data_IF_264792841755
#
_entry.id   IF_264792841755
#
_cell.length_a   1.000
_cell.length_b   1.000
_cell.length_c   1.000
_cell.angle_alpha   90.00
_cell.angle_beta   90.00
_cell.angle_gamma   90.00
#
_symmetry.space_group_name_H-M   'P 1'
#
loop_
_entity.id
_entity.type
_entity.pdbx_description
1 polymer ?
#
# COMPACT_ATOMS: atom_id res chain seq x y z
N UNK A 1 -26.02 12.06 -12.06
CA UNK A 1 -24.65 12.38 -11.46
C UNK A 1 -23.61 12.14 -13.03
N UNK A 2 -23.21 12.93 -12.90
CA UNK A 2 -22.71 13.13 -14.87
C UNK A 2 -21.10 12.05 -14.43
N UNK A 3 -21.11 11.36 -15.08
CA UNK A 3 -20.27 10.08 -14.98
C UNK A 3 -18.60 10.60 -15.76
N UNK A 4 -17.92 10.72 -14.78
CA UNK A 4 -16.63 11.33 -14.66
C UNK A 4 -15.76 10.27 -15.44
N UNK A 5 -15.82 10.75 -16.97
CA UNK A 5 -15.06 9.74 -17.42
C UNK A 5 -12.93 9.83 -16.31
N UNK A 6 -12.43 8.94 -16.97
CA UNK A 6 -11.09 8.21 -16.82
C UNK A 6 -10.28 9.73 -16.68
N UNK A 7 -10.21 10.26 -17.34
CA UNK A 7 -9.19 11.64 -17.63
C UNK A 7 -9.87 12.66 -17.27
N UNK A 8 -11.26 13.35 -16.72
CA UNK A 8 -11.63 13.63 -15.85
C UNK A 8 -11.17 13.68 -14.47
N UNK A 9 -10.84 12.27 -13.80
CA UNK A 9 -10.63 11.73 -13.00
C UNK A 9 -9.43 12.24 -12.00
N UNK A 10 -8.43 11.68 -13.54
CA UNK A 10 -6.90 12.21 -13.50
C UNK A 10 -6.35 13.40 -13.44
N UNK A 11 -7.51 14.24 -14.19
CA UNK A 11 -7.36 15.49 -14.23
C UNK A 11 -7.57 16.09 -12.39
N UNK A 12 -8.16 16.08 -12.36
CA UNK A 12 -8.69 16.08 -10.70
C UNK A 12 -7.61 15.75 -9.75
N UNK A 13 -7.37 14.52 -10.16
CA UNK A 13 -5.75 14.23 -8.90
C UNK A 13 -5.13 14.29 -9.34
N UNK A 14 -4.58 15.13 -10.68
CA UNK A 14 -3.50 16.08 -11.29
C UNK A 14 -3.49 17.41 -10.56
N UNK A 15 -5.00 17.82 -9.98
CA UNK A 15 -4.94 19.15 -9.72
C UNK A 15 -5.52 19.21 -8.13
N UNK A 16 -5.55 18.28 -7.35
CA UNK A 16 -4.81 17.88 -5.92
C UNK A 16 -3.65 17.73 -5.85
N UNK A 17 -2.71 17.53 -6.81
CA UNK A 17 -1.43 17.29 -6.94
C UNK A 17 -0.71 18.88 -6.50
N UNK A 18 0.18 18.64 -5.87
CA UNK A 18 0.30 19.43 -4.66
C UNK A 18 2.03 19.40 -5.06
N UNK A 19 2.36 18.63 -6.50
CA UNK A 19 3.42 18.80 -7.16
C UNK A 19 3.99 20.09 -7.76
N UNK A 20 4.34 21.59 -7.21
CA UNK A 20 5.35 22.00 -7.96
C UNK A 20 6.30 21.43 -9.29
N UNK A 21 5.36 21.11 -10.76
CA UNK A 21 6.30 21.38 -12.06
C UNK A 21 7.13 21.97 -11.80
N UNK A 22 7.32 23.18 -11.38
CA UNK A 22 8.58 24.19 -11.59
C UNK A 22 10.15 23.67 -10.32
N UNK A 23 9.58 23.34 -9.26
CA UNK A 23 10.19 22.91 -8.14
C UNK A 23 10.96 21.65 -8.87
N UNK A 24 10.35 20.81 -9.31
CA UNK A 24 10.10 19.21 -9.86
C UNK A 24 11.61 19.61 -11.07
N UNK A 25 11.29 20.45 -12.13
CA UNK A 25 12.11 20.88 -13.19
C UNK A 25 13.77 21.35 -12.69
N UNK A 26 13.36 21.83 -11.54
CA UNK A 26 14.65 22.69 -10.73
C UNK A 26 15.56 21.48 -10.20
N UNK A 27 14.70 20.34 -9.83
CA UNK A 27 15.62 19.04 -9.11
C UNK A 27 15.48 19.59 -7.67
N UNK A 28 14.48 21.10 -6.91
CA UNK A 28 14.69 21.25 -5.68
C UNK A 28 13.49 20.44 -4.87
N UNK A 29 12.57 19.75 -5.74
CA UNK A 29 11.32 18.90 -4.92
C UNK A 29 11.20 17.56 -4.73
N UNK A 30 12.13 17.05 -4.41
CA UNK A 30 12.76 15.60 -4.12
C UNK A 30 13.17 15.62 -2.84
N UNK A 31 12.31 14.67 -1.98
CA UNK A 31 12.51 15.05 -0.29
C UNK A 31 14.05 13.22 -0.45
N UNK A 32 14.09 13.23 0.97
CA UNK A 32 15.05 12.37 0.90
C UNK A 32 14.31 10.62 0.73
N UNK A 33 13.09 10.91 0.65
CA UNK A 33 12.14 10.03 0.21
C UNK A 33 12.25 9.69 -1.51
N UNK A 34 12.29 10.35 -2.35
CA UNK A 34 12.40 10.70 -3.92
C UNK A 34 11.16 11.23 -4.13
N UNK A 35 10.00 11.58 -3.11
CA UNK A 35 8.83 12.17 -3.22
C UNK A 35 9.03 13.42 -3.65
N UNK A 36 8.34 13.81 -4.38
CA UNK A 36 7.57 15.50 -4.74
C UNK A 36 7.22 16.08 -3.07
N UNK A 37 7.55 17.20 -2.84
CA UNK A 37 6.79 17.77 -1.61
C UNK A 37 5.91 18.36 -1.49
N UNK A 38 4.76 17.78 -0.57
CA UNK A 38 3.65 18.12 -0.57
C UNK A 38 3.68 19.63 0.18
N UNK A 39 3.23 20.53 -0.60
CA UNK A 39 3.28 21.97 -0.21
C UNK A 39 1.97 22.63 -0.01
N UNK A 40 0.71 21.44 0.67
CA UNK A 40 -0.57 21.62 1.16
C UNK A 40 -0.48 21.61 2.88
N UNK A 41 -0.84 22.23 3.55
CA UNK A 41 -0.74 22.71 4.90
C UNK A 41 -1.78 21.51 5.46
N UNK A 42 -2.74 20.59 4.90
CA UNK A 42 -3.10 19.62 4.84
C UNK A 42 -3.47 18.50 4.14
N UNK A 43 -3.30 16.97 4.03
CA UNK A 43 -3.58 16.28 3.30
C UNK A 43 -3.87 15.26 3.60
N UNK A 44 -4.15 13.76 2.68
CA UNK A 44 -5.01 12.36 3.10
C UNK A 44 -4.22 12.27 4.71
N UNK A 45 -2.69 12.08 4.75
CA UNK A 45 -1.89 11.32 6.20
C UNK A 45 -2.32 11.80 7.34
N UNK A 46 -2.62 13.14 6.93
CA UNK A 46 -2.69 14.26 8.11
C UNK A 46 -4.79 14.43 8.86
N UNK A 47 -5.57 14.41 7.52
CA UNK A 47 -6.84 14.60 7.68
C UNK A 47 -7.52 13.43 8.50
N UNK A 48 -8.69 14.42 9.61
CA UNK A 48 -9.48 13.35 10.27
C UNK A 48 -10.85 12.87 9.68
N UNK A 49 -11.79 12.36 10.35
CA UNK A 49 -13.04 11.39 9.66
C UNK A 49 -13.92 12.39 8.84
N UNK A 50 -13.51 13.91 9.24
CA UNK A 50 -14.96 14.60 9.09
C UNK A 50 -14.14 15.87 7.99
N UNK A 51 -12.73 15.66 7.58
CA UNK A 51 -12.19 16.16 6.72
C UNK A 51 -11.67 16.03 5.28
N UNK A 52 -12.40 14.30 5.27
CA UNK A 52 -11.36 13.74 4.50
C UNK A 52 -13.10 13.83 3.16
N UNK A 53 -12.47 13.68 1.95
CA UNK A 53 -13.20 14.49 0.87
C UNK A 53 -13.84 13.09 0.24
N UNK A 54 -15.25 13.14 0.24
CA UNK A 54 -15.74 11.78 -0.25
C UNK A 54 -15.12 11.09 -1.92
N UNK A 55 -14.50 11.97 -2.01
CA UNK A 55 -14.38 11.28 -3.96
C UNK A 55 -12.59 10.78 -3.23
N UNK A 56 -12.03 11.29 -2.02
CA UNK A 56 -10.71 10.96 -2.08
C UNK A 56 -10.70 9.09 -1.23
N UNK A 57 -11.74 9.35 -0.37
CA UNK A 57 -12.06 8.65 0.23
C UNK A 57 -12.33 6.73 -0.85
N UNK A 58 -13.28 7.56 -1.73
CA UNK A 58 -13.55 6.57 -3.10
C UNK A 58 -12.39 6.21 -3.91
N UNK A 59 -11.48 6.79 -3.91
CA UNK A 59 -10.06 6.56 -4.72
C UNK A 59 -9.14 5.62 -4.06
N UNK A 60 -8.72 6.25 -2.69
CA UNK A 60 -8.53 5.45 -1.60
C UNK A 60 -8.91 4.05 -1.58
N UNK A 61 -10.17 3.63 -1.20
CA UNK A 61 -10.30 2.58 -1.40
C UNK A 61 -10.44 1.51 -2.64
N UNK A 62 -10.71 2.63 -4.03
CA UNK A 62 -10.79 1.37 -4.94
C UNK A 62 -9.03 0.87 -5.21
N UNK A 63 -8.49 1.78 -5.46
CA UNK A 63 -7.24 1.67 -5.63
C UNK A 63 -6.13 0.57 -4.63
N UNK A 64 -6.59 0.62 -3.28
CA UNK A 64 -6.15 -0.01 -2.30
C UNK A 64 -6.78 -1.06 -1.73
N UNK A 65 -8.06 -0.90 -1.94
CA UNK A 65 -8.90 -2.47 -1.82
C UNK A 65 -9.61 -3.45 -3.10
N UNK A 66 -10.39 -2.53 -3.52
CA UNK A 66 -11.08 -2.65 -4.29
C UNK A 66 -10.04 -3.38 -5.84
N UNK A 67 -8.86 -2.50 -6.12
CA UNK A 67 -8.59 -2.83 -7.51
C UNK A 67 -7.90 -4.13 -7.30
N UNK A 68 -6.77 -4.38 -6.32
CA UNK A 68 -6.14 -5.63 -5.75
C UNK A 68 -7.13 -6.37 -5.68
N UNK A 69 -8.37 -6.87 -5.44
CA UNK A 69 -9.48 -7.92 -4.94
C UNK A 69 -9.99 -8.32 -6.90
N UNK A 70 -9.91 -7.22 -8.17
CA UNK A 70 -10.14 -7.26 -9.33
C UNK A 70 -8.83 -7.73 -9.58
N UNK A 71 -7.90 -7.61 -9.70
CA UNK A 71 -6.59 -8.11 -10.39
C UNK A 71 -6.32 -9.75 -9.82
N UNK A 72 -6.49 -9.54 -8.38
CA UNK A 72 -6.46 -11.34 -8.02
C UNK A 72 -7.33 -11.91 -8.46
N UNK A 73 -8.69 -11.59 -8.42
CA UNK A 73 -10.00 -12.04 -8.95
C UNK A 73 -9.50 -12.40 -10.46
N UNK A 74 -8.95 -11.24 -10.97
CA UNK A 74 -8.92 -11.65 -12.83
C UNK A 74 -7.84 -12.49 -13.52
N UNK A 75 -6.72 -12.02 -12.61
CA UNK A 75 -5.63 -13.16 -12.62
C UNK A 75 -4.82 -14.67 -12.21
N UNK A 76 -6.46 -15.00 -11.13
CA UNK A 76 -6.19 -16.04 -10.58
C UNK A 76 -6.05 -17.08 -11.72
N UNK A 77 -7.52 -17.28 -13.26
CA UNK A 77 -7.13 -18.28 -14.12
C UNK A 77 -5.76 -18.69 -14.45
N UNK A 78 -5.08 -17.28 -14.64
CA UNK A 78 -3.50 -17.55 -15.37
C UNK A 78 -3.01 -17.98 -14.70
N UNK A 79 -2.85 -18.10 -13.08
CA UNK A 79 -1.48 -18.14 -12.67
C UNK A 79 -2.20 -19.51 -12.36
N UNK A 80 -3.14 -20.16 -11.76
CA UNK A 80 -3.82 -21.25 -11.83
C UNK A 80 -3.06 -22.23 -13.10
N UNK A 81 -3.09 -21.68 -13.84
CA UNK A 81 -2.83 -22.44 -15.65
C UNK A 81 -1.21 -23.01 -15.73
N UNK A 82 -0.85 -21.22 -14.75
CA UNK A 82 0.86 -21.43 -14.67
C UNK A 82 1.44 -23.02 -14.24
N UNK A 83 0.74 -22.73 -12.58
CA UNK A 83 0.87 -24.27 -11.82
C UNK A 83 0.68 -25.20 -12.86
N UNK A 84 -0.18 -25.80 -13.49
CA UNK A 84 -0.92 -26.81 -14.02
C UNK A 84 0.15 -27.19 -15.04
N UNK A 85 0.78 -25.72 -15.87
CA UNK A 85 1.95 -26.40 -16.75
C UNK A 85 3.33 -26.48 -15.89
N UNK A 86 3.72 -26.70 -15.27
CA UNK A 86 4.61 -26.69 -14.50
C UNK A 86 5.31 -25.71 -13.55
N UNK A 87 4.65 -24.80 -13.34
CA UNK A 87 5.06 -23.71 -12.27
C UNK A 87 5.06 -24.65 -10.69
N UNK A 88 5.73 -24.15 -10.25
CA UNK A 88 5.62 -24.94 -8.30
C UNK A 88 4.76 -24.34 -7.97
N UNK A 89 4.70 -22.93 -7.84
CA UNK A 89 3.31 -21.94 -6.99
C UNK A 89 3.30 -20.76 -8.17
N UNK A 90 2.05 -20.26 -7.48
CA UNK A 90 2.33 -18.78 -7.66
C UNK A 90 2.18 -17.71 -6.70
N UNK A 91 2.37 -16.43 -6.79
CA UNK A 91 2.42 -15.68 -5.65
C UNK A 91 1.78 -14.32 -5.79
N UNK A 92 0.37 -14.11 -4.40
CA UNK A 92 0.26 -12.53 -4.47
C UNK A 92 0.59 -11.96 -3.52
N UNK A 93 1.69 -10.72 -3.28
CA UNK A 93 1.56 -10.35 -2.55
C UNK A 93 1.11 -8.79 -2.47
N UNK A 94 0.10 -8.84 -1.58
CA UNK A 94 -0.81 -7.56 -1.10
C UNK A 94 0.25 -6.44 -0.32
N UNK A 95 0.60 -5.50 -0.96
CA UNK A 95 1.49 -4.34 0.16
C UNK A 95 0.18 -3.73 0.92
N UNK A 96 0.36 -4.16 2.12
CA UNK A 96 -0.10 -3.59 3.28
C UNK A 96 0.48 -2.86 4.06
N UNK A 97 0.18 -2.40 5.20
CA UNK A 97 0.72 -1.37 6.05
C UNK A 97 0.31 -1.44 7.33
N UNK A 98 0.80 -1.13 8.48
CA UNK A 98 0.64 -1.36 9.91
C UNK A 98 -0.83 -0.45 10.23
N UNK A 99 -1.43 0.53 9.17
CA UNK A 99 -2.60 1.34 8.88
C UNK A 99 -3.95 -0.04 8.80
N UNK A 100 -3.67 -1.15 8.33
CA UNK A 100 -4.05 -1.93 8.71
C UNK A 100 -4.27 -2.86 9.62
N UNK A 101 -3.73 -2.94 10.50
CA UNK A 101 -3.73 -4.09 11.89
C UNK A 101 -4.45 -3.27 12.87
N UNK A 102 -5.03 -4.17 13.71
CA UNK A 102 -5.75 -4.41 14.82
C UNK A 102 -4.90 -4.43 15.83
N UNK A 103 -4.47 -5.23 16.00
CA UNK A 103 -3.29 -5.80 17.14
C UNK A 103 -2.47 -4.15 17.37
N UNK A 104 -2.43 -3.56 16.82
CA UNK A 104 -1.51 -2.37 17.71
C UNK A 104 -2.25 -1.39 18.25
N UNK A 105 -1.63 -1.00 19.85
CA UNK A 105 -2.26 -0.57 21.07
C UNK A 105 -2.51 0.80 20.59
N UNK A 106 -2.28 1.94 19.67
CA UNK A 106 -2.37 3.17 19.29
C UNK A 106 -2.50 3.07 18.08
N UNK A 107 -3.44 3.90 17.68
CA UNK A 107 -3.93 4.21 16.04
C UNK A 107 -4.30 6.03 16.17
N UNK A 108 -3.64 6.59 15.83
CA UNK A 108 -3.91 7.82 15.67
C UNK A 108 -5.71 8.57 14.87
N UNK A 109 -5.75 9.44 15.00
CA UNK A 109 -7.03 10.19 14.49
C UNK A 109 -7.05 10.13 13.04
N UNK A 110 -5.39 10.38 12.33
CA UNK A 110 -5.55 10.62 10.87
C UNK A 110 -5.61 9.17 10.21
N UNK A 111 -5.79 9.73 8.85
CA UNK A 111 -6.11 9.03 7.54
C UNK A 111 -6.98 8.09 7.94
N UNK A 112 -7.95 8.14 8.59
CA UNK A 112 -9.11 6.93 8.54
C UNK A 112 -9.26 6.12 7.26
N UNK A 113 -9.71 7.05 6.25
CA UNK A 113 -10.04 6.42 5.05
C UNK A 113 -8.73 4.86 4.32
N UNK A 114 -7.78 5.63 4.60
CA UNK A 114 -6.13 4.39 4.24
C UNK A 114 -6.43 3.12 5.38
N UNK A 115 -6.77 3.48 6.57
CA UNK A 115 -6.77 2.77 7.41
C UNK A 115 -7.82 1.44 7.24
N UNK A 116 -8.79 1.92 7.09
CA UNK A 116 -9.70 1.28 6.28
C UNK A 116 -9.62 0.09 5.47
N UNK A 117 -9.11 0.75 3.94
CA UNK A 117 -8.48 0.51 2.96
C UNK A 117 -7.28 -0.65 2.99
N UNK A 118 -6.48 -0.54 4.05
CA UNK A 118 -5.67 -2.04 4.21
C UNK A 118 -6.29 -2.71 5.18
N UNK A 119 -7.05 -2.24 6.00
CA UNK A 119 -7.85 -3.62 7.17
C UNK A 119 -8.53 -4.40 5.97
N UNK A 120 -9.22 -3.68 5.10
CA UNK A 120 -9.81 -4.47 3.82
C UNK A 120 -9.07 -5.18 3.11
N UNK A 121 -7.71 -4.74 2.69
CA UNK A 121 -6.47 -5.51 2.16
C UNK A 121 -6.14 -7.37 2.62
N UNK A 122 -5.90 -6.50 3.91
CA UNK A 122 -5.28 -7.62 5.12
C UNK A 122 -6.74 -9.04 4.85
N UNK A 123 -7.84 -8.38 5.41
CA UNK A 123 -9.23 -9.38 5.63
C UNK A 123 -9.09 -10.60 4.59
N UNK A 124 -9.15 -9.25 3.37
CA UNK A 124 -9.40 -10.62 2.04
C UNK A 124 -8.03 -11.18 1.59
N UNK A 125 -6.71 -10.70 2.23
CA UNK A 125 -5.77 -11.96 2.30
C UNK A 125 -6.41 -12.82 3.62
N UNK A 126 -6.49 -12.77 4.42
CA UNK A 126 -6.96 -13.72 5.70
C UNK A 126 -8.10 -14.81 5.14
N UNK A 127 -8.89 -14.34 4.52
CA UNK A 127 -9.89 -14.89 3.96
C UNK A 127 -9.71 -16.18 3.04
N UNK A 128 -8.89 -15.29 1.45
CA UNK A 128 -9.06 -16.14 0.78
C UNK A 128 -7.52 -17.23 0.50
N UNK A 129 -6.80 -16.25 1.28
CA UNK A 129 -5.01 -17.17 0.99
C UNK A 129 -5.13 -19.19 1.07
N UNK A 130 -5.72 -19.32 2.48
CA UNK A 130 -6.25 -20.50 1.94
C UNK A 130 -6.72 -21.32 1.29
N UNK A 131 -7.93 -20.93 0.76
CA UNK A 131 -8.71 -21.62 -0.29
C UNK A 131 -7.43 -21.47 -1.71
N UNK A 132 -6.96 -20.13 -2.19
CA UNK A 132 -6.36 -20.61 -3.40
C UNK A 132 -5.28 -21.50 -3.43
N UNK A 133 -4.12 -21.53 -1.67
CA UNK A 133 -3.10 -22.42 -1.72
C UNK A 133 -3.78 -24.07 -1.80
N UNK A 134 -4.99 -24.59 -1.58
CA UNK A 134 -5.44 -25.68 -1.31
C UNK A 134 -5.39 -26.07 -3.03
N UNK A 135 -6.35 -25.35 -3.35
CA UNK A 135 -6.90 -25.61 -4.97
C UNK A 135 -5.76 -25.14 -5.88
N UNK A 136 -4.81 -24.00 -6.06
CA UNK A 136 -4.64 -23.93 -6.99
C UNK A 136 -2.84 -23.82 -6.74
N UNK A 137 -2.68 -24.15 -5.18
CA UNK A 137 -1.43 -23.65 -4.88
C UNK A 137 -0.58 -22.32 -5.29
N UNK A 138 -1.62 -21.06 -5.06
CA UNK A 138 -1.28 -19.62 -4.78
C UNK A 138 -0.84 -19.17 -3.68
N UNK A 139 0.38 -19.06 -3.15
CA UNK A 139 0.67 -18.54 -2.07
C UNK A 139 0.26 -16.74 -1.72
N UNK A 140 -0.71 -16.55 -1.20
CA UNK A 140 -0.81 -14.59 -0.77
C UNK A 140 -0.78 -14.75 0.36
N UNK A 141 0.12 -13.43 0.50
CA UNK A 141 0.76 -12.71 2.18
C UNK A 141 0.13 -11.30 1.77
N UNK A 142 0.16 -10.60 2.88
CA UNK A 142 0.09 -8.80 2.93
C UNK A 142 1.17 -8.88 3.64
N UNK A 143 1.82 -7.55 3.35
CA UNK A 143 3.02 -7.20 3.77
C UNK A 143 3.20 -5.86 3.96
N UNK A 144 3.79 -5.22 4.95
CA UNK A 144 4.07 -4.28 5.70
C UNK A 144 5.33 -3.82 5.26
N UNK A 145 5.56 -2.57 4.13
CA UNK A 145 7.10 -2.53 3.83
C UNK A 145 7.86 -1.81 4.99
N UNK A 146 7.30 -1.34 5.70
CA UNK A 146 7.83 -0.89 7.31
C UNK A 146 7.85 0.91 6.45
N UNK A 147 8.83 1.75 7.41
CA UNK A 147 8.56 2.89 7.11
C UNK A 147 9.33 3.56 6.00
N UNK A 148 9.41 3.64 5.15
CA UNK A 148 9.97 3.90 3.55
C UNK A 148 9.75 5.61 3.23
N UNK A 149 9.16 5.67 3.62
CA UNK A 149 8.50 7.09 3.40
C UNK A 149 8.23 7.98 3.91
N UNK A 150 8.09 9.60 4.08
CA UNK A 150 6.78 10.12 5.24
C UNK A 150 6.18 10.70 4.33
N UNK A 151 4.99 10.57 4.22
CA UNK A 151 3.67 11.13 3.33
C UNK A 151 3.04 12.56 4.48
N UNK A 152 3.59 12.94 4.97
CA UNK A 152 2.94 14.33 5.58
C UNK A 152 3.26 15.52 5.28
N UNK A 153 2.63 16.48 5.06
CA UNK A 153 2.80 17.69 4.49
C UNK A 153 4.24 18.58 4.53
N UNK A 154 4.95 18.73 3.65
CA UNK A 154 6.09 19.33 3.50
C UNK A 154 6.53 19.78 4.71
N UNK A 155 5.76 20.69 4.94
CA UNK A 155 6.07 21.68 6.40
C UNK A 155 6.38 20.66 7.70
N UNK A 156 5.66 19.68 7.96
CA UNK A 156 5.73 18.95 8.63
C UNK A 156 6.65 18.08 8.73
N UNK A 157 7.16 17.82 7.24
CA UNK A 157 8.63 16.96 7.50
C UNK A 157 9.78 17.79 8.22
N UNK A 158 10.12 19.24 7.30
CA UNK A 158 10.69 19.89 7.49
C UNK A 158 11.17 20.23 9.17
N UNK A 159 10.15 20.23 9.90
CA UNK A 159 9.98 20.18 11.11
C UNK A 159 10.25 19.30 12.11
N UNK A 160 10.02 18.06 11.83
CA UNK A 160 10.34 16.50 12.38
C UNK A 160 11.72 16.29 12.15
N UNK A 161 12.16 16.74 11.04
CA UNK A 161 13.58 16.59 10.33
C UNK A 161 14.39 17.43 11.35
N UNK A 162 14.50 18.66 12.01
CA UNK A 162 14.80 19.39 12.82
C UNK A 162 14.85 19.23 13.78
N UNK A 163 13.86 17.69 14.56
CA UNK A 163 13.87 17.15 15.90
C UNK A 163 14.75 15.98 15.51
N UNK A 164 15.30 15.46 14.55
CA UNK A 164 16.07 14.75 14.30
C UNK A 164 15.69 13.40 13.93
N UNK A 165 14.76 13.22 13.21
CA UNK A 165 13.60 12.18 12.97
C UNK A 165 13.64 12.07 11.31
N UNK A 166 13.43 10.93 10.63
CA UNK A 166 13.39 10.92 9.69
C UNK A 166 12.91 9.19 9.45
N UNK A 167 12.74 8.59 8.03
CA UNK A 167 11.93 8.01 7.40
C UNK A 167 13.41 6.36 7.97
N UNK A 168 13.11 5.38 8.79
CA UNK A 168 14.49 4.54 9.30
C UNK A 168 14.82 3.65 8.19
N UNK A 169 14.13 3.99 6.75
CA UNK A 169 14.03 2.84 5.54
C UNK A 169 14.31 3.21 4.49
N UNK A 170 14.95 2.52 3.41
CA UNK A 170 14.79 3.09 2.34
C UNK A 170 13.64 2.48 1.50
N UNK A 171 13.48 2.70 0.03
CA UNK A 171 13.03 2.28 -1.16
C UNK A 171 13.54 0.18 -1.29
N UNK A 172 15.07 0.29 -1.23
CA UNK A 172 15.91 -1.13 -1.42
C UNK A 172 14.66 -2.01 -0.55
N UNK A 173 14.94 -1.58 0.90
CA UNK A 173 14.54 -2.18 1.93
C UNK A 173 12.84 -2.36 2.02
N UNK A 174 11.95 -1.67 1.40
CA UNK A 174 10.77 -1.67 1.33
C UNK A 174 10.52 -2.87 -0.14
N UNK A 175 11.65 -2.77 -0.76
CA UNK A 175 11.19 -3.76 -2.28
C UNK A 175 11.20 -5.19 -1.45
N UNK A 176 12.95 -4.99 -0.90
CA UNK A 176 13.26 -6.40 -0.05
C UNK A 176 12.00 -7.17 0.62
N UNK A 177 11.11 -6.46 1.41
CA UNK A 177 10.32 -6.93 2.37
C UNK A 177 9.36 -7.66 1.47
N UNK A 178 8.62 -6.91 0.12
CA UNK A 178 7.88 -7.13 -0.57
C UNK A 178 7.92 -8.61 -1.45
N UNK A 179 9.55 -8.61 -1.53
CA UNK A 179 9.93 -9.93 -2.31
C UNK A 179 10.60 -11.01 -1.63
N UNK A 180 10.48 -11.33 -0.02
CA UNK A 180 10.84 -12.33 0.73
C UNK A 180 10.01 -12.98 0.94
N UNK A 181 8.10 -12.71 0.54
CA UNK A 181 7.30 -14.30 0.54
C UNK A 181 7.71 -14.75 -0.74
N UNK A 182 8.26 -14.26 -1.94
CA UNK A 182 8.69 -15.26 -3.35
C UNK A 182 9.86 -15.90 -2.76
N UNK A 183 10.89 -15.36 -2.22
CA UNK A 183 12.05 -16.02 -1.93
C UNK A 183 11.58 -17.13 -1.09
N UNK A 184 10.98 -17.22 -0.01
CA UNK A 184 10.73 -18.11 0.84
C UNK A 184 9.83 -19.48 -0.10
N UNK A 185 9.01 -18.94 -0.75
CA UNK A 185 8.46 -19.57 -1.49
C UNK A 185 9.04 -20.51 -2.31
N UNK A 186 9.93 -20.12 -3.38
CA UNK A 186 10.93 -20.92 -4.02
C UNK A 186 11.96 -21.31 -3.28
N UNK A 187 12.35 -21.50 -1.92
CA UNK A 187 12.98 -21.87 -0.99
C UNK A 187 12.24 -23.37 -0.83
N UNK A 188 11.08 -22.93 -0.71
CA UNK A 188 10.22 -24.08 -0.23
C UNK A 188 8.91 -23.76 0.79
N UNK A 189 9.02 -22.98 1.00
CA UNK A 189 8.27 -22.20 2.36
C UNK A 189 6.81 -22.20 2.20
N UNK A 190 5.69 -22.56 2.63
CA UNK A 190 4.11 -22.85 1.84
C UNK A 190 3.48 -21.15 3.21
N UNK A 191 4.39 -19.59 2.88
CA UNK A 191 3.88 -19.09 3.79
C UNK A 191 2.24 -18.18 2.69
N UNK A 192 1.44 -18.57 3.48
CA UNK A 192 0.37 -17.54 3.10
C UNK A 192 -0.74 -17.13 4.20
N UNK A 193 -1.87 -16.46 3.98
CA UNK A 193 -2.95 -16.30 5.26
C UNK A 193 -2.34 -15.43 6.06
N UNK A 194 -1.46 -14.93 5.98
CA UNK A 194 -0.83 -13.94 7.25
C UNK A 194 -0.07 -12.50 6.74
N UNK A 195 -0.05 -11.97 8.11
CA UNK A 195 0.44 -10.67 7.40
C UNK A 195 1.95 -10.67 7.77
N UNK A 196 3.10 -10.19 7.15
CA UNK A 196 4.32 -10.36 7.50
C UNK A 196 4.93 -9.12 7.77
N UNK A 197 5.36 -8.87 8.64
CA UNK A 197 6.11 -7.11 8.93
C UNK A 197 7.57 -8.13 9.73
N UNK A 198 8.54 -6.84 9.12
CA UNK A 198 10.04 -7.40 9.21
C UNK A 198 10.33 -8.50 8.99
N UNK A 199 10.07 -9.35 7.92
CA UNK A 199 10.52 -10.46 7.45
C UNK A 199 9.61 -11.39 8.16
N UNK A 200 8.63 -11.58 9.50
CA UNK A 200 7.77 -12.37 9.97
C UNK A 200 6.61 -12.19 10.02
N UNK A 201 5.65 -13.54 9.72
CA UNK A 201 4.21 -13.28 10.44
C UNK A 201 3.82 -12.66 11.69
N UNK A 202 3.07 -11.82 11.56
CA UNK A 202 2.81 -11.11 12.57
C UNK A 202 1.09 -10.84 12.84
N UNK A 203 0.14 -10.73 13.79
CA UNK A 203 -0.85 -10.22 14.24
C UNK A 203 -1.37 -9.57 12.96
N UNK A 204 -2.48 -9.96 12.67
CA UNK A 204 -3.55 -8.72 12.42
C UNK A 204 -3.75 -7.42 12.62
#
# INVERSE_FOLDING_TARGET
MAAHNAASLTALALKAGNASLEAHLAGTAVDAGGLLPDVQTNNSWTQVVDEVDPLELLEVQFCNSIAPFLLVSRLRPAMRAAVQAGARRAYVVNVSAMEGQFSRRYKGPGHPHTNMAKAALNMMTRTSAGEMFSTDRILMTAVDTGWITDERPHHEKLRIAAEGWHAPLDLVDGAARVYDPIVLGEAGEDLYGCFVKDYKPSPW
#
